data_IF_307213323579
#
_entry.id   IF_307213323579
#
_cell.length_a   1.000
_cell.length_b   1.000
_cell.length_c   1.000
_cell.angle_alpha   90.00
_cell.angle_beta   90.00
_cell.angle_gamma   90.00
#
_symmetry.space_group_name_H-M   'P 1'
#
loop_
_entity.id
_entity.type
_entity.pdbx_description
1 polymer ?
#
# COMPACT_ATOMS: atom_id res chain seq x y z
N UNK A 1 29.40 -18.48 -26.79
CA UNK A 1 29.19 -18.10 -25.56
C UNK A 1 30.51 -17.98 -24.25
N UNK A 2 30.81 -16.52 -24.70
CA UNK A 2 31.80 -16.06 -24.04
C UNK A 2 32.33 -16.67 -22.71
N UNK A 3 31.20 -16.82 -21.70
CA UNK A 3 31.58 -17.15 -20.40
C UNK A 3 32.18 -18.66 -20.35
N UNK A 4 32.31 -19.58 -21.54
CA UNK A 4 32.88 -21.02 -21.17
C UNK A 4 34.18 -20.68 -21.07
N UNK A 5 35.18 -20.05 -21.85
CA UNK A 5 36.73 -20.18 -22.33
C UNK A 5 37.05 -19.72 -21.02
N UNK A 6 36.99 -19.10 -19.79
CA UNK A 6 37.52 -18.86 -18.78
C UNK A 6 37.23 -19.57 -17.35
N UNK A 7 36.62 -20.61 -17.64
CA UNK A 7 36.38 -21.08 -16.60
C UNK A 7 37.62 -21.28 -15.08
N UNK A 8 39.09 -22.17 -15.60
CA UNK A 8 39.23 -22.35 -14.91
C UNK A 8 40.39 -20.55 -13.98
N UNK A 9 40.18 -19.57 -14.86
CA UNK A 9 40.60 -18.29 -14.28
C UNK A 9 39.67 -17.43 -13.45
N UNK A 10 38.09 -17.95 -13.91
CA UNK A 10 37.18 -17.30 -13.07
C UNK A 10 37.25 -16.64 -11.64
N UNK A 11 37.84 -17.21 -10.60
CA UNK A 11 38.66 -16.94 -9.60
C UNK A 11 39.16 -15.80 -9.25
N UNK A 12 40.21 -15.09 -10.43
CA UNK A 12 41.24 -14.33 -10.01
C UNK A 12 40.16 -13.30 -10.97
N UNK A 13 39.16 -13.10 -11.61
CA UNK A 13 38.91 -11.95 -12.17
C UNK A 13 37.69 -11.13 -10.70
N UNK A 14 38.03 -10.22 -10.34
CA UNK A 14 37.19 -9.80 -9.34
C UNK A 14 36.09 -9.12 -9.92
N UNK A 15 34.76 -9.73 -9.28
CA UNK A 15 33.64 -9.47 -9.01
C UNK A 15 33.45 -8.32 -9.44
N UNK A 16 32.79 -7.38 -10.29
CA UNK A 16 32.27 -5.87 -10.02
C UNK A 16 31.39 -6.09 -9.30
N UNK A 17 31.05 -5.74 -8.37
CA UNK A 17 30.07 -5.22 -7.04
C UNK A 17 29.69 -4.05 -7.70
N UNK A 18 27.98 -4.34 -8.18
CA UNK A 18 27.16 -2.78 -8.42
C UNK A 18 26.14 -2.50 -7.20
N UNK A 19 26.55 -1.32 -7.12
CA UNK A 19 25.40 -1.00 -5.87
C UNK A 19 24.26 0.10 -6.62
N UNK A 20 23.01 -0.36 -6.66
CA UNK A 20 21.80 0.65 -7.01
C UNK A 20 21.69 1.49 -5.87
N UNK A 21 21.98 3.05 -6.69
CA UNK A 21 22.00 4.13 -5.69
C UNK A 21 20.47 5.13 -6.08
N UNK A 22 19.94 4.53 -7.02
CA UNK A 22 18.43 5.25 -7.80
C UNK A 22 17.20 4.43 -6.61
N UNK A 23 17.74 3.43 -6.10
CA UNK A 23 16.40 2.88 -4.82
C UNK A 23 15.41 3.91 -4.78
N UNK A 24 15.88 4.99 -4.54
CA UNK A 24 14.78 5.43 -3.58
C UNK A 24 14.08 6.73 -4.80
N UNK A 25 14.33 6.78 -5.70
CA UNK A 25 14.18 7.89 -6.78
C UNK A 25 13.02 6.81 -7.76
N UNK A 26 13.62 5.99 -7.42
CA UNK A 26 12.47 4.14 -8.79
C UNK A 26 11.18 4.38 -7.71
N UNK A 27 11.47 4.12 -6.41
CA UNK A 27 10.87 3.88 -4.54
C UNK A 27 9.51 5.10 -4.90
N UNK A 28 10.11 6.16 -4.93
CA UNK A 28 9.18 7.14 -5.30
C UNK A 28 8.30 7.62 -6.41
N UNK A 29 8.98 7.05 -7.64
CA UNK A 29 7.90 7.03 -8.73
C UNK A 29 7.01 6.15 -9.07
N UNK A 30 7.26 5.04 -7.96
CA UNK A 30 6.55 3.97 -7.89
C UNK A 30 4.92 4.58 -6.71
N UNK A 31 5.13 5.04 -5.61
CA UNK A 31 4.24 6.12 -5.53
C UNK A 31 3.60 6.33 -6.13
N UNK A 32 4.41 7.82 -6.75
CA UNK A 32 3.14 8.49 -7.45
C UNK A 32 2.68 7.92 -8.65
N UNK A 33 2.72 6.92 -9.25
CA UNK A 33 1.75 5.74 -10.43
C UNK A 33 0.69 5.41 -9.63
N UNK A 34 0.41 5.62 -8.36
CA UNK A 34 -0.40 4.51 -7.89
C UNK A 34 -1.35 5.78 -6.89
N UNK A 35 -0.92 7.26 -6.39
CA UNK A 35 -1.15 8.17 -5.40
C UNK A 35 -2.81 8.17 -5.73
N UNK A 36 -3.68 8.19 -4.54
CA UNK A 36 -4.90 8.68 -4.71
C UNK A 36 -4.82 9.43 -3.55
N UNK A 37 -5.45 11.19 -3.47
CA UNK A 37 -5.79 11.82 -2.73
C UNK A 37 -7.41 11.93 -2.53
N UNK A 38 -7.81 11.51 -1.32
CA UNK A 38 -9.07 11.37 -0.87
C UNK A 38 -9.37 12.84 -0.47
N UNK A 39 -10.40 13.85 -0.32
CA UNK A 39 -11.15 14.45 0.26
C UNK A 39 -12.38 13.95 0.64
N UNK A 40 -12.48 13.92 2.10
CA UNK A 40 -13.52 14.23 2.45
C UNK A 40 -14.40 14.99 3.55
N UNK A 41 -15.53 15.55 3.40
CA UNK A 41 -15.82 17.08 4.11
C UNK A 41 -15.91 16.41 5.68
N UNK A 42 -15.35 18.38 5.89
CA UNK A 42 -15.55 18.27 7.73
C UNK A 42 -16.58 17.29 8.30
N UNK A 43 -18.00 17.26 7.30
CA UNK A 43 -19.45 16.93 7.94
C UNK A 43 -19.14 14.85 8.12
N UNK A 44 -18.49 15.22 6.74
CA UNK A 44 -18.46 13.53 6.71
C UNK A 44 -17.41 13.14 7.75
N UNK A 45 -16.54 13.57 7.59
CA UNK A 45 -15.69 13.40 9.24
C UNK A 45 -16.16 13.53 10.52
N UNK A 46 -16.62 14.50 11.19
CA UNK A 46 -18.05 14.50 12.07
C UNK A 46 -19.01 12.95 12.12
N UNK A 47 -19.32 13.13 11.00
CA UNK A 47 -20.25 11.81 10.82
C UNK A 47 -19.43 10.27 10.83
N UNK A 48 -18.35 10.28 11.14
CA UNK A 48 -17.22 8.51 10.85
C UNK A 48 -17.31 7.84 11.96
N UNK A 49 -18.11 8.27 13.15
CA UNK A 49 -18.15 7.16 14.18
C UNK A 49 -19.44 7.25 14.18
N UNK A 50 -19.69 5.49 14.38
CA UNK A 50 -21.53 5.27 14.82
C UNK A 50 -22.22 6.06 15.94
N UNK A 51 -23.09 6.08 16.07
CA UNK A 51 -24.35 6.51 17.18
C UNK A 51 -23.92 4.87 18.07
N UNK A 52 -23.81 5.56 19.77
CA UNK A 52 -23.68 4.58 20.55
C UNK A 52 -25.23 3.75 20.40
N UNK A 53 -25.45 2.43 20.47
CA UNK A 53 -26.29 1.64 20.63
C UNK A 53 -26.75 1.31 21.59
N UNK A 54 -28.06 1.22 22.48
CA UNK A 54 -28.67 1.83 23.35
C UNK A 54 -29.44 -0.58 23.34
N UNK A 55 -29.45 -1.13 22.16
CA UNK A 55 -29.76 -2.23 22.04
C UNK A 55 -28.63 -3.27 22.25
N UNK A 56 -29.14 -4.54 22.74
CA UNK A 56 -27.99 -5.97 23.14
C UNK A 56 -27.26 -5.73 22.07
N UNK A 57 -25.61 -6.25 21.72
CA UNK A 57 -25.21 -6.09 20.63
C UNK A 57 -23.39 -5.48 21.38
N UNK A 58 -22.63 -6.37 20.23
CA UNK A 58 -21.34 -5.47 20.64
C UNK A 58 -21.73 -4.01 19.71
N UNK A 59 -20.83 -2.54 20.33
CA UNK A 59 -21.28 -1.32 19.55
C UNK A 59 -20.17 -1.35 18.61
N UNK A 60 -21.06 -0.25 17.68
CA UNK A 60 -20.11 -0.15 16.45
C UNK A 60 -19.29 1.08 16.00
N UNK A 61 -17.98 0.30 15.92
CA UNK A 61 -16.94 1.58 15.47
C UNK A 61 -17.44 2.47 14.73
N UNK A 62 -18.28 2.31 13.51
CA UNK A 62 -17.36 3.31 12.34
C UNK A 62 -19.33 3.04 11.40
N UNK A 63 -19.84 4.33 11.57
CA UNK A 63 -20.49 4.51 10.82
C UNK A 63 -21.15 4.14 9.40
N UNK A 64 -22.63 4.24 8.79
CA UNK A 64 -23.24 3.13 7.73
C UNK A 64 -22.61 4.70 6.69
N UNK A 65 -22.07 5.65 6.91
CA UNK A 65 -21.68 6.44 6.16
C UNK A 65 -19.85 5.97 5.95
N UNK A 66 -19.18 6.43 6.77
CA UNK A 66 -17.96 5.52 7.18
C UNK A 66 -17.99 3.86 6.01
N UNK A 67 -18.74 3.62 6.17
CA UNK A 67 -18.43 1.97 5.68
C UNK A 67 -18.65 2.30 4.36
N UNK A 68 -19.87 3.01 3.94
CA UNK A 68 -20.20 2.74 2.39
C UNK A 68 -18.84 3.69 1.43
N UNK A 69 -18.25 5.02 2.42
CA UNK A 69 -17.26 5.43 1.95
C UNK A 69 -16.07 4.85 1.47
N UNK A 70 -15.96 3.95 2.51
CA UNK A 70 -14.58 2.58 2.42
C UNK A 70 -14.92 1.69 0.90
N UNK A 71 -16.50 1.19 0.83
CA UNK A 71 -16.60 0.18 0.14
C UNK A 71 -15.67 0.19 -1.42
N UNK A 72 -15.91 1.33 -1.89
CA UNK A 72 -15.30 2.32 -3.60
C UNK A 72 -13.61 2.05 -3.32
N UNK A 73 -13.14 2.45 -1.95
CA UNK A 73 -11.78 2.29 -2.24
C UNK A 73 -11.47 1.09 -2.21
N UNK A 74 -11.74 0.11 -1.47
CA UNK A 74 -11.86 -1.69 -1.53
C UNK A 74 -11.85 -2.22 -3.58
N UNK A 75 -12.99 -1.84 -3.65
CA UNK A 75 -13.27 -1.89 -4.84
C UNK A 75 -12.07 -1.77 -6.08
N UNK A 76 -11.41 -0.48 -5.92
CA UNK A 76 -10.59 0.45 -6.86
C UNK A 76 -9.02 -0.26 -6.37
N UNK A 77 -9.10 -0.38 -5.36
CA UNK A 77 -7.52 -0.94 -4.62
C UNK A 77 -7.92 -2.22 -4.18
N UNK A 78 -8.53 -3.29 -4.87
CA UNK A 78 -8.58 -4.76 -4.49
C UNK A 78 -8.90 -5.12 -3.29
N UNK A 79 -8.65 -4.38 -2.35
CA UNK A 79 -8.67 -4.79 -0.26
C UNK A 79 -9.08 -5.72 0.11
N UNK A 80 -8.39 -6.84 0.88
CA UNK A 80 -9.17 -7.60 1.59
C UNK A 80 -10.05 -6.98 2.78
N UNK A 81 -11.20 -7.43 3.18
CA UNK A 81 -11.75 -7.28 4.00
C UNK A 81 -11.67 -7.06 5.23
N UNK A 82 -10.35 -7.61 5.56
CA UNK A 82 -10.16 -7.69 7.07
C UNK A 82 -8.02 -6.97 6.78
N UNK A 83 -8.18 -5.88 5.79
CA UNK A 83 -7.15 -5.29 5.78
C UNK A 83 -7.11 -3.82 5.78
N UNK A 84 -7.82 -3.05 6.30
CA UNK A 84 -8.07 -1.35 6.61
C UNK A 84 -7.22 -0.98 7.78
N UNK A 85 -6.41 -1.16 8.21
CA UNK A 85 -5.00 -0.33 9.22
C UNK A 85 -3.61 -0.54 8.27
N UNK A 86 -3.43 0.70 7.77
CA UNK A 86 -2.63 1.20 6.85
C UNK A 86 -2.39 2.89 7.25
#
# INVERSE_FOLDING_TARGET
MPFKANAARRRRIPKQRYRVMNWSEYDASLHQRGSLTVSLSDEAIAAWQAEPRTTRGGQSHYSALAIQTALPLRAVFRLALRQTEG
#
